data_IF_837762730715
#
_entry.id   IF_837762730715
#
_cell.length_a   1.000
_cell.length_b   1.000
_cell.length_c   1.000
_cell.angle_alpha   90.00
_cell.angle_beta   90.00
_cell.angle_gamma   90.00
#
_symmetry.space_group_name_H-M   'P 1'
#
loop_
_entity.id
_entity.type
_entity.pdbx_description
1 polymer ?
#
# COMPACT_ATOMS: atom_id res chain seq x y z
N UNK A 1 6.22 -9.74 2.16
CA UNK A 1 5.22 -8.92 2.94
C UNK A 1 6.17 -8.13 3.57
N UNK A 2 6.45 -6.73 3.66
CA UNK A 2 7.40 -5.60 4.63
C UNK A 2 6.30 -4.78 4.99
N UNK A 3 5.42 -5.95 5.91
CA UNK A 3 4.70 -5.55 7.05
C UNK A 3 5.54 -4.41 7.91
N UNK A 4 6.38 -4.92 8.53
CA UNK A 4 7.28 -4.10 9.44
C UNK A 4 8.38 -2.54 9.12
N UNK A 5 8.32 -2.57 7.99
CA UNK A 5 8.73 -1.38 7.44
C UNK A 5 7.68 -0.38 6.16
N UNK A 6 7.35 -0.50 5.55
CA UNK A 6 6.53 -0.13 4.40
C UNK A 6 5.56 0.52 4.93
N UNK A 7 4.66 -0.06 5.76
CA UNK A 7 3.36 0.13 6.33
C UNK A 7 3.49 1.41 7.74
N UNK A 8 4.08 0.84 8.36
CA UNK A 8 4.43 2.23 9.33
C UNK A 8 4.95 3.50 8.75
N UNK A 9 5.88 3.13 7.97
CA UNK A 9 6.28 4.34 7.05
C UNK A 9 5.08 5.16 6.51
N UNK A 10 4.43 4.72 5.67
CA UNK A 10 3.12 4.68 5.14
C UNK A 10 1.76 5.70 6.19
N UNK A 11 1.94 5.02 7.04
CA UNK A 11 1.31 5.89 8.03
C UNK A 11 2.08 7.09 8.93
N UNK A 12 3.12 6.91 9.16
CA UNK A 12 4.29 7.90 9.44
C UNK A 12 3.90 9.35 8.77
N UNK A 13 3.53 9.38 7.42
CA UNK A 13 4.08 9.91 6.71
C UNK A 13 2.34 11.27 7.30
N UNK A 14 1.68 10.60 8.18
CA UNK A 14 0.37 11.35 8.81
C UNK A 14 -1.21 11.09 7.59
N UNK A 15 -1.61 10.95 6.63
CA UNK A 15 -1.90 10.97 6.03
C UNK A 15 -3.03 10.07 5.45
N UNK A 16 -2.80 9.05 6.21
CA UNK A 16 -3.90 7.55 6.63
C UNK A 16 -4.34 7.81 8.13
N UNK A 17 -5.11 7.10 8.80
CA UNK A 17 -5.98 7.07 10.05
C UNK A 17 -5.68 5.75 9.96
N UNK A 18 -5.52 4.75 9.43
CA UNK A 18 -5.71 3.34 9.68
C UNK A 18 -5.18 2.34 8.58
N UNK A 19 -4.74 1.91 8.79
CA UNK A 19 -4.78 0.22 7.80
C UNK A 19 -5.44 -0.56 7.69
N UNK A 20 -5.53 -1.68 7.10
CA UNK A 20 -6.28 -2.84 7.25
C UNK A 20 -5.65 -3.90 6.26
N UNK A 21 -4.43 -5.24 6.43
CA UNK A 21 -4.31 -5.98 5.85
C UNK A 21 -4.34 -7.07 5.97
N UNK A 22 -4.58 -8.03 4.96
CA UNK A 22 -5.34 -9.46 4.84
C UNK A 22 -4.45 -10.72 3.58
N UNK A 23 -4.23 -11.23 3.62
CA UNK A 23 -3.67 -12.26 3.04
C UNK A 23 -4.87 -12.34 2.00
N UNK A 24 -4.41 -12.61 0.89
CA UNK A 24 -5.49 -13.22 -0.55
C UNK A 24 -5.55 -14.70 0.02
N UNK A 25 -6.96 -15.17 -0.03
CA UNK A 25 -6.61 -16.71 0.35
C UNK A 25 -7.26 -17.57 -1.33
N UNK A 26 -8.63 -16.85 -1.83
CA UNK A 26 -8.97 -17.02 -3.21
C UNK A 26 -9.51 -15.15 -3.33
N UNK A 27 -9.64 -15.21 -5.13
CA UNK A 27 -8.95 -16.18 -5.98
C UNK A 27 -7.58 -15.71 -5.84
N UNK A 28 -6.54 -17.03 -5.91
CA UNK A 28 -4.97 -16.93 -6.12
C UNK A 28 -4.35 -16.99 -7.56
N UNK A 29 -3.89 -15.92 -7.53
CA UNK A 29 -3.37 -15.21 -9.08
C UNK A 29 -2.85 -16.78 -10.14
N UNK A 30 -1.35 -16.98 -9.12
CA UNK A 30 -0.75 -18.20 -9.52
C UNK A 30 -0.24 -19.09 -8.26
N UNK A 31 -0.16 -20.28 -8.82
CA UNK A 31 0.33 -21.11 -7.81
C UNK A 31 2.19 -21.14 -7.20
N UNK A 32 2.31 -20.94 -5.66
CA UNK A 32 3.12 -19.72 -5.54
C UNK A 32 3.56 -18.23 -5.29
N UNK A 33 2.37 -17.94 -5.92
CA UNK A 33 2.31 -16.49 -5.52
C UNK A 33 1.98 -16.28 -4.73
N UNK A 34 2.21 -15.49 -3.29
CA UNK A 34 1.35 -14.88 -2.05
C UNK A 34 1.14 -13.71 -2.46
N UNK A 35 -0.41 -13.13 -2.23
CA UNK A 35 -1.13 -11.90 -2.64
C UNK A 35 -1.34 -11.68 -1.08
N UNK A 36 -1.16 -10.15 -1.23
CA UNK A 36 -1.51 -9.77 -0.13
C UNK A 36 -2.58 -8.30 -0.53
N UNK A 37 -4.06 -8.00 0.58
CA UNK A 37 -4.61 -6.67 -0.25
C UNK A 37 -4.41 -5.82 0.91
N UNK A 38 -3.97 -4.52 1.07
CA UNK A 38 -3.67 -3.60 1.57
C UNK A 38 -4.42 -2.36 1.38
N UNK A 39 -5.42 -2.40 2.75
CA UNK A 39 -6.41 -0.94 2.40
C UNK A 39 -5.63 0.10 3.25
N UNK A 40 -5.37 1.39 2.98
CA UNK A 40 -5.27 2.69 3.81
C UNK A 40 -6.51 3.04 3.86
N UNK A 41 -6.68 3.78 4.99
CA UNK A 41 -7.88 4.92 5.50
C UNK A 41 -7.25 5.98 5.27
N UNK A 42 -8.39 7.20 4.43
CA UNK A 42 -7.95 8.50 4.85
C UNK A 42 -8.84 9.20 5.01
N UNK A 43 -8.97 10.31 5.67
CA UNK A 43 -10.27 11.05 6.31
C UNK A 43 -10.79 12.14 5.17
N UNK A 44 -9.75 12.45 4.15
CA UNK A 44 -10.02 13.08 2.89
C UNK A 44 -9.74 12.98 1.80
N UNK A 45 -10.46 12.89 0.72
CA UNK A 45 -10.14 12.75 -0.54
C UNK A 45 -8.36 13.66 -1.52
N UNK A 46 -9.02 14.96 -0.80
CA UNK A 46 -7.29 15.92 -0.96
C UNK A 46 -6.48 15.60 -0.17
N UNK A 47 -6.49 14.85 0.90
CA UNK A 47 -5.63 14.53 1.61
C UNK A 47 -4.27 12.86 0.81
N UNK A 48 -5.47 12.64 0.25
CA UNK A 48 -4.67 11.55 -0.51
C UNK A 48 -3.93 11.93 -1.73
N UNK A 49 -4.67 12.94 -2.07
CA UNK A 49 -3.47 13.67 -3.74
C UNK A 49 -2.59 14.21 -2.69
N UNK A 50 -2.80 15.00 -2.09
CA UNK A 50 -1.12 15.23 -1.12
C UNK A 50 -0.31 14.10 -1.02
N UNK A 51 -0.72 13.00 -0.52
CA UNK A 51 0.07 12.11 -0.19
C UNK A 51 0.82 11.55 -1.63
N UNK A 52 0.02 11.31 -2.68
CA UNK A 52 0.48 10.98 -3.50
C UNK A 52 1.09 11.43 -4.46
N UNK A 53 1.60 13.01 -4.17
CA UNK A 53 2.19 13.59 -4.96
C UNK A 53 3.35 13.61 -3.92
N UNK A 54 3.54 14.14 -2.74
CA UNK A 54 4.49 14.39 -1.94
C UNK A 54 5.11 13.25 -1.42
N UNK A 55 4.79 12.02 -0.91
CA UNK A 55 5.30 11.08 -0.31
C UNK A 55 5.29 9.48 -0.77
N UNK A 56 4.01 9.66 -1.84
CA UNK A 56 3.79 8.16 -2.13
C UNK A 56 5.29 7.82 -3.34
N UNK A 57 5.86 8.68 -3.95
CA UNK A 57 6.94 8.21 -5.29
C UNK A 57 8.45 7.65 -4.32
N UNK A 58 8.43 8.42 -3.49
CA UNK A 58 10.27 8.01 -2.66
C UNK A 58 9.71 7.13 -2.11
N UNK A 59 8.58 6.43 -1.22
CA UNK A 59 7.90 5.64 -0.69
C UNK A 59 7.90 3.84 -1.78
N UNK A 60 7.50 4.13 -2.90
CA UNK A 60 7.14 3.62 -3.72
C UNK A 60 8.20 3.59 -4.35
N UNK A 61 9.34 3.83 -4.77
CA UNK A 61 10.74 3.76 -5.07
C UNK A 61 11.54 3.11 -3.81
N UNK A 62 11.55 3.54 -2.74
CA UNK A 62 12.37 2.70 -1.82
C UNK A 62 11.38 1.01 -1.30
N UNK A 63 10.60 0.54 -1.44
CA UNK A 63 9.87 -0.56 -1.61
C UNK A 63 10.02 -1.41 -2.65
N UNK A 64 10.01 -0.61 -3.82
CA UNK A 64 10.76 -1.56 -5.24
C UNK A 64 11.71 -1.56 -5.21
N UNK A 65 13.05 -1.20 -4.99
CA UNK A 65 14.34 -1.51 -4.40
C UNK A 65 14.75 -1.83 -3.45
N UNK A 66 14.12 -2.26 -1.96
CA UNK A 66 14.08 -3.35 -1.29
C UNK A 66 13.72 -4.78 -1.75
N UNK A 67 12.72 -4.83 -2.54
CA UNK A 67 12.80 -6.38 -3.20
C UNK A 67 13.38 -6.38 -4.57
N UNK A 68 14.44 -5.54 -4.95
CA UNK A 68 15.03 -5.78 -6.55
C UNK A 68 13.66 -5.85 -7.52
N UNK A 69 13.03 -5.06 -7.58
CA UNK A 69 11.55 -4.92 -8.98
C UNK A 69 10.94 -6.33 -8.65
N UNK A 70 11.07 -7.28 -7.48
CA UNK A 70 10.40 -8.68 -7.89
C UNK A 70 9.17 -8.58 -7.16
N UNK A 71 8.47 -7.56 -6.63
CA UNK A 71 6.92 -7.29 -6.24
C UNK A 71 6.39 -6.19 -7.22
N UNK A 72 5.43 -6.83 -7.69
CA UNK A 72 4.14 -6.00 -8.15
C UNK A 72 3.11 -5.49 -7.33
N UNK A 73 2.45 -4.11 -7.42
CA UNK A 73 1.91 -3.81 -6.59
C UNK A 73 1.13 -2.77 -7.52
N UNK A 74 -0.47 -3.09 -7.62
CA UNK A 74 -1.65 -2.73 -8.23
C UNK A 74 -2.79 -1.83 -7.08
N UNK A 75 -3.22 -0.63 -7.62
CA UNK A 75 -2.99 0.29 -7.03
C UNK A 75 -5.03 0.95 -6.90
N UNK A 76 -6.03 0.81 -6.12
CA UNK A 76 -6.91 1.28 -6.02
C UNK A 76 -7.58 2.47 -5.61
N UNK A 77 -8.14 3.61 -5.65
CA UNK A 77 -8.99 4.58 -4.57
C UNK A 77 -10.49 4.25 -4.51
N UNK A 78 -10.99 4.60 -3.63
CA UNK A 78 -12.11 4.12 -3.27
C UNK A 78 -12.98 4.92 -2.30
N UNK A 79 -13.89 5.10 -2.19
CA UNK A 79 -14.92 6.29 -1.94
C UNK A 79 -15.68 5.25 -0.85
N UNK A 80 -15.78 4.92 0.15
CA UNK A 80 -16.89 4.41 1.37
C UNK A 80 -18.42 5.01 1.07
N UNK A 81 -19.26 3.99 1.18
CA UNK A 81 -20.75 4.52 0.96
C UNK A 81 -21.15 4.08 2.65
#
# INVERSE_FOLDING_TARGET
MDEKTHIPEVLDTGYFISYKISKVIKPVSEEDIVEFSIVYKCDLFERYLDYSVKAAPDLQKKHTEMFNGKVTAYRKVMEAV
#
